data_IF_111751421371
#
_entry.id   IF_111751421371
#
_cell.length_a   1.000
_cell.length_b   1.000
_cell.length_c   1.000
_cell.angle_alpha   90.00
_cell.angle_beta   90.00
_cell.angle_gamma   90.00
#
_symmetry.space_group_name_H-M   'P 1'
#
loop_
_entity.id
_entity.type
_entity.pdbx_description
1 polymer ?
#
# COMPACT_ATOMS: atom_id res chain seq x y z
N UNK A 1 -40.07 22.43 9.26
CA UNK A 1 -40.57 21.13 9.21
C UNK A 1 -39.93 20.36 7.60
N UNK A 2 -39.44 21.00 7.12
CA UNK A 2 -39.23 20.67 5.69
C UNK A 2 -37.45 19.73 5.04
N UNK A 3 -36.79 19.57 6.64
CA UNK A 3 -35.28 19.37 6.03
C UNK A 3 -35.47 17.71 6.12
N UNK A 4 -36.40 16.84 7.18
CA UNK A 4 -36.33 15.65 7.03
C UNK A 4 -36.65 14.82 5.66
N UNK A 5 -37.59 15.74 4.92
CA UNK A 5 -38.42 15.02 4.32
C UNK A 5 -37.35 15.01 3.01
N UNK A 6 -36.17 16.01 3.08
CA UNK A 6 -34.91 15.26 1.66
C UNK A 6 -34.04 14.51 1.58
N UNK A 7 -33.61 14.41 3.03
CA UNK A 7 -32.58 13.41 3.10
C UNK A 7 -33.66 11.81 3.22
N UNK A 8 -34.69 11.84 4.06
CA UNK A 8 -35.22 10.43 3.21
C UNK A 8 -35.90 10.01 2.01
N UNK A 9 -35.77 10.99 0.80
CA UNK A 9 -36.03 10.86 -0.40
C UNK A 9 -34.47 10.54 -1.07
N UNK A 10 -33.88 11.26 -0.24
CA UNK A 10 -32.12 10.24 -1.03
C UNK A 10 -31.63 9.27 -0.60
N UNK A 11 -32.05 9.06 0.68
CA UNK A 11 -31.76 7.47 1.16
C UNK A 11 -32.83 6.46 0.19
N UNK A 12 -33.95 6.65 -0.19
CA UNK A 12 -34.83 5.85 -0.68
C UNK A 12 -34.78 5.44 -2.19
N UNK A 13 -34.11 6.62 -2.58
CA UNK A 13 -33.16 6.58 -4.19
C UNK A 13 -31.89 5.60 -3.89
N UNK A 14 -31.58 5.66 -3.23
CA UNK A 14 -29.58 4.75 -2.81
C UNK A 14 -30.27 3.37 -2.61
N UNK A 15 -31.16 2.94 -1.76
CA UNK A 15 -31.63 1.91 -1.53
C UNK A 15 -32.39 1.14 -2.83
N UNK A 16 -33.16 1.40 -3.13
CA UNK A 16 -33.56 1.00 -4.86
C UNK A 16 -32.48 0.51 -5.71
N UNK A 17 -31.45 1.24 -5.55
CA UNK A 17 -30.32 0.22 -6.86
C UNK A 17 -29.40 -0.68 -6.32
N UNK A 18 -29.77 -1.57 -5.19
CA UNK A 18 -29.01 -2.84 -4.45
C UNK A 18 -29.60 -3.95 -5.10
N UNK A 19 -29.86 -4.22 -6.38
CA UNK A 19 -30.33 -5.17 -6.80
C UNK A 19 -29.50 -6.01 -7.66
N UNK A 20 -28.79 -6.71 -6.41
CA UNK A 20 -27.63 -7.61 -7.06
C UNK A 20 -28.06 -8.72 -8.40
N UNK A 21 -27.79 -7.92 -9.40
CA UNK A 21 -28.28 -8.99 -10.84
C UNK A 21 -27.07 -9.75 -10.27
N UNK A 22 -27.49 -11.38 -10.11
CA UNK A 22 -26.51 -12.34 -10.29
C UNK A 22 -25.61 -12.53 -11.80
N UNK A 23 -24.19 -12.60 -10.96
CA UNK A 23 -23.11 -12.80 -11.95
C UNK A 23 -23.30 -13.82 -12.47
N UNK A 24 -23.99 -14.10 -13.44
CA UNK A 24 -24.06 -15.29 -14.66
C UNK A 24 -22.05 -15.59 -14.69
N UNK A 25 -21.36 -16.16 -14.10
CA UNK A 25 -19.86 -16.57 -14.50
C UNK A 25 -20.27 -17.46 -15.38
N UNK A 26 -20.26 -17.57 -16.70
CA UNK A 26 -19.84 -18.53 -17.61
C UNK A 26 -18.67 -19.27 -16.99
N UNK A 27 -19.19 -20.92 -17.02
CA UNK A 27 -18.17 -22.06 -16.36
C UNK A 27 -16.77 -21.66 -16.50
N UNK A 28 -16.34 -21.02 -16.14
CA UNK A 28 -14.70 -20.85 -15.87
C UNK A 28 -13.81 -21.85 -17.03
N UNK A 29 -13.17 -21.46 -18.30
CA UNK A 29 -12.51 -22.18 -18.52
C UNK A 29 -11.63 -22.97 -17.67
N UNK A 30 -11.68 -23.87 -17.67
CA UNK A 30 -10.85 -24.92 -16.66
C UNK A 30 -9.55 -24.62 -17.08
N UNK A 31 -8.63 -23.94 -16.38
CA UNK A 31 -7.58 -23.50 -16.41
C UNK A 31 -6.96 -25.00 -16.41
N UNK A 32 -6.56 -25.76 -17.06
CA UNK A 32 -5.37 -27.01 -16.88
C UNK A 32 -4.28 -26.12 -16.55
N UNK A 33 -3.92 -27.19 -15.22
CA UNK A 33 -2.52 -26.41 -14.71
C UNK A 33 -1.40 -26.10 -16.18
N UNK A 34 -1.42 -25.13 -16.60
CA UNK A 34 0.13 -25.05 -17.32
C UNK A 34 0.85 -25.36 -16.07
N UNK A 35 1.69 -26.43 -16.46
CA UNK A 35 2.67 -27.24 -15.95
C UNK A 35 3.74 -26.31 -16.82
N UNK A 36 4.40 -25.22 -15.64
CA UNK A 36 5.56 -24.43 -16.93
C UNK A 36 6.58 -25.60 -16.56
N UNK A 37 6.72 -26.20 -17.71
CA UNK A 37 8.48 -27.18 -17.86
C UNK A 37 9.20 -25.96 -17.45
N UNK A 38 9.94 -26.41 -16.36
CA UNK A 38 11.21 -25.70 -15.89
C UNK A 38 12.52 -26.35 -16.81
N UNK A 39 12.18 -26.80 -18.30
CA UNK A 39 13.12 -26.89 -18.79
C UNK A 39 14.76 -26.67 -18.90
N UNK A 40 15.74 -27.10 -18.36
CA UNK A 40 17.26 -26.48 -17.81
C UNK A 40 17.43 -26.62 -19.00
N UNK A 41 18.67 -25.02 -18.87
CA UNK A 41 19.41 -25.08 -19.80
C UNK A 41 20.82 -24.21 -19.26
N UNK A 42 22.05 -24.65 -18.90
CA UNK A 42 23.09 -24.30 -17.94
C UNK A 42 22.92 -22.64 -17.24
N UNK A 43 22.23 -22.94 -16.19
CA UNK A 43 21.91 -21.86 -15.44
C UNK A 43 22.82 -21.61 -14.70
N UNK A 44 23.68 -20.45 -15.33
CA UNK A 44 24.09 -19.42 -14.00
C UNK A 44 23.57 -19.23 -12.78
N UNK A 45 23.39 -19.79 -11.59
CA UNK A 45 22.60 -19.34 -10.22
C UNK A 45 22.31 -18.51 -10.37
N UNK A 46 20.97 -17.93 -10.72
CA UNK A 46 19.92 -16.95 -10.83
C UNK A 46 20.05 -16.17 -9.48
N UNK A 47 20.67 -15.49 -8.74
CA UNK A 47 20.71 -14.69 -7.41
C UNK A 47 19.75 -13.92 -7.43
N UNK A 48 18.50 -14.13 -7.08
CA UNK A 48 17.34 -13.19 -7.14
C UNK A 48 17.58 -11.65 -6.36
N UNK A 49 17.95 -12.36 -4.87
CA UNK A 49 18.85 -10.94 -4.16
C UNK A 49 20.38 -11.12 -4.08
N UNK A 50 20.60 -10.00 -4.93
CA UNK A 50 22.39 -9.91 -4.69
C UNK A 50 22.36 -8.63 -3.21
N UNK A 51 24.02 -9.07 -3.25
CA UNK A 51 23.78 -8.06 -2.08
C UNK A 51 24.14 -6.82 -2.14
N UNK A 52 24.29 -6.37 -3.66
CA UNK A 52 24.43 -4.87 -4.24
C UNK A 52 22.62 -4.36 -4.11
N UNK A 53 22.03 -5.38 -4.29
CA UNK A 53 20.58 -4.99 -4.19
C UNK A 53 20.06 -4.80 -2.70
N UNK A 54 20.53 -5.53 -1.84
CA UNK A 54 20.03 -5.76 -0.25
C UNK A 54 20.67 -4.34 -0.03
N UNK A 55 21.75 -3.49 -0.34
CA UNK A 55 22.56 -2.64 0.04
C UNK A 55 22.19 -0.90 -0.45
N UNK A 56 21.35 -1.52 -1.50
CA UNK A 56 20.60 0.04 -2.09
C UNK A 56 19.21 0.20 -1.58
N UNK A 57 18.75 -1.17 -1.48
CA UNK A 57 17.33 -0.95 -0.59
C UNK A 57 17.38 -0.65 1.00
N UNK A 58 18.48 -1.12 1.43
CA UNK A 58 19.13 -0.12 3.21
C UNK A 58 19.71 1.29 2.62
N UNK A 59 20.14 1.67 2.04
CA UNK A 59 20.33 3.00 1.69
C UNK A 59 18.99 3.90 1.50
N UNK A 60 17.94 2.96 0.51
CA UNK A 60 16.74 4.28 -0.10
C UNK A 60 15.81 4.19 1.32
N UNK A 61 15.96 3.34 2.35
CA UNK A 61 15.40 3.07 3.68
C UNK A 61 16.07 3.94 4.67
N UNK A 62 17.00 4.24 4.39
CA UNK A 62 17.95 5.49 5.43
C UNK A 62 17.41 6.83 4.77
N UNK A 63 17.52 6.98 3.11
CA UNK A 63 17.00 8.00 3.25
C UNK A 63 15.65 9.00 3.56
N UNK A 64 14.87 7.39 3.10
CA UNK A 64 13.38 8.06 3.75
C UNK A 64 13.10 8.62 5.20
N UNK A 65 13.88 7.99 5.87
CA UNK A 65 14.03 8.43 7.64
C UNK A 65 14.36 9.75 7.85
N UNK A 66 15.58 9.83 6.72
CA UNK A 66 16.26 11.36 7.19
C UNK A 66 15.16 12.73 6.23
N UNK A 67 14.85 12.48 5.41
CA UNK A 67 13.85 13.04 4.60
C UNK A 67 12.49 13.46 4.95
N UNK A 68 12.64 12.59 6.70
CA UNK A 68 11.15 12.81 7.18
C UNK A 68 10.96 14.05 7.68
N UNK A 69 10.32 15.15 7.93
CA UNK A 69 9.82 16.54 8.55
C UNK A 69 9.54 16.17 9.77
N UNK A 70 9.76 17.57 10.44
CA UNK A 70 9.67 17.12 11.86
C UNK A 70 8.24 16.92 12.49
N UNK A 71 7.32 17.63 11.93
CA UNK A 71 5.87 17.07 12.19
C UNK A 71 5.32 15.10 11.64
N UNK A 72 6.65 14.57 11.26
CA UNK A 72 6.32 13.13 10.63
C UNK A 72 5.63 13.75 8.93
N UNK A 73 5.64 13.89 8.16
CA UNK A 73 5.14 14.37 6.98
C UNK A 73 6.21 14.18 6.25
N UNK A 74 5.73 13.37 4.63
CA UNK A 74 6.90 13.48 3.76
C UNK A 74 6.58 14.20 2.46
N UNK A 75 7.71 14.53 1.89
CA UNK A 75 8.15 15.69 0.72
C UNK A 75 8.53 17.13 0.82
N UNK A 76 8.40 17.78 -0.12
CA UNK A 76 8.46 19.15 -0.66
C UNK A 76 7.61 19.62 -1.32
N UNK A 77 7.68 21.29 -0.78
CA UNK A 77 6.74 22.45 -1.26
C UNK A 77 4.97 21.75 -0.99
N UNK A 78 4.14 22.02 -2.07
CA UNK A 78 3.03 21.80 -2.01
C UNK A 78 2.44 20.31 -1.53
N UNK A 79 4.09 19.49 -1.61
CA UNK A 79 3.52 17.92 -1.01
C UNK A 79 3.77 17.65 -0.11
N UNK A 80 4.53 18.46 1.01
CA UNK A 80 5.17 18.24 2.14
C UNK A 80 4.02 17.81 3.14
N UNK A 81 2.86 18.31 3.10
CA UNK A 81 2.25 17.29 4.23
C UNK A 81 0.82 16.98 3.24
N UNK A 82 1.12 15.98 2.37
CA UNK A 82 0.42 14.93 1.68
C UNK A 82 0.11 13.29 2.75
N UNK A 83 -1.09 13.23 3.12
CA UNK A 83 -1.38 11.89 4.06
C UNK A 83 -1.02 11.01 3.17
N UNK A 84 -1.43 10.72 1.74
CA UNK A 84 -1.33 9.40 0.79
C UNK A 84 0.33 8.94 0.65
N UNK A 85 1.47 10.31 0.77
CA UNK A 85 2.69 10.00 0.72
C UNK A 85 3.36 9.61 2.16
N UNK A 86 2.50 10.49 3.00
CA UNK A 86 3.11 9.78 4.25
C UNK A 86 2.84 8.47 4.79
N UNK A 87 1.72 7.93 3.99
CA UNK A 87 0.62 6.52 4.39
C UNK A 87 1.98 5.48 3.79
N UNK A 88 2.05 6.05 2.41
CA UNK A 88 3.30 4.98 1.60
C UNK A 88 4.61 4.76 2.47
N UNK A 89 5.17 6.08 2.71
CA UNK A 89 6.46 5.92 3.66
C UNK A 89 6.33 5.13 4.66
N UNK A 90 5.45 4.97 5.49
CA UNK A 90 5.09 4.21 6.93
C UNK A 90 5.20 2.66 6.14
N UNK A 91 4.60 2.64 5.63
CA UNK A 91 4.07 0.97 4.81
C UNK A 91 5.54 0.40 4.13
N UNK A 92 6.50 1.40 3.63
CA UNK A 92 7.37 0.90 3.27
C UNK A 92 8.30 0.57 4.38
N UNK A 93 8.66 1.43 5.26
CA UNK A 93 9.22 0.92 6.29
C UNK A 93 8.77 -0.17 7.35
N UNK A 94 7.35 -0.59 7.44
CA UNK A 94 6.74 -1.18 8.12
C UNK A 94 7.29 -2.83 6.92
N UNK A 95 7.55 -2.55 5.98
CA UNK A 95 7.65 -3.66 4.91
C UNK A 95 8.64 -4.42 5.23
N UNK A 96 9.67 -3.68 5.83
CA UNK A 96 11.21 -4.08 5.90
C UNK A 96 11.49 -4.57 7.51
N UNK A 97 9.97 -4.58 7.94
CA UNK A 97 10.18 -5.38 9.24
C UNK A 97 10.47 -4.53 10.38
N UNK A 98 10.39 -2.51 9.98
CA UNK A 98 10.44 -2.24 11.47
C UNK A 98 8.69 -1.84 12.10
N UNK A 99 8.46 -1.96 13.20
CA UNK A 99 7.22 -1.50 13.68
C UNK A 99 7.25 -0.25 14.51
N UNK A 100 6.40 0.51 14.74
CA UNK A 100 6.22 1.82 15.49
C UNK A 100 6.23 1.36 16.77
N UNK A 101 7.43 2.51 17.38
CA UNK A 101 8.09 2.47 18.73
C UNK A 101 9.44 2.98 19.30
N UNK A 102 10.42 2.34 19.83
CA UNK A 102 11.45 2.99 20.37
C UNK A 102 12.42 2.86 19.37
N UNK A 103 12.49 2.14 18.23
CA UNK A 103 13.46 1.96 17.45
C UNK A 103 13.71 3.30 17.11
N UNK A 104 14.74 3.09 16.17
CA UNK A 104 15.44 4.83 15.42
C UNK A 104 14.03 4.50 14.39
N UNK A 105 14.13 3.53 13.61
CA UNK A 105 12.85 3.90 12.42
C UNK A 105 12.07 3.72 12.69
N UNK A 106 11.52 2.82 14.13
CA UNK A 106 10.34 2.67 14.79
C UNK A 106 9.85 4.04 15.18
N UNK A 107 10.57 4.88 15.43
CA UNK A 107 9.96 6.62 15.97
C UNK A 107 9.58 7.11 14.78
N UNK A 108 10.27 7.19 13.74
CA UNK A 108 9.92 7.88 12.41
C UNK A 108 8.69 6.93 11.56
N UNK A 109 8.54 6.13 12.07
CA UNK A 109 7.07 5.50 11.91
C UNK A 109 6.10 6.12 12.76
N UNK A 110 6.42 6.07 14.09
CA UNK A 110 5.35 6.60 15.18
C UNK A 110 4.91 7.81 14.67
N UNK A 111 5.67 8.84 14.47
CA UNK A 111 5.58 10.04 14.23
C UNK A 111 4.77 10.09 12.73
N UNK A 112 5.18 9.31 11.80
CA UNK A 112 3.90 9.18 10.38
C UNK A 112 2.81 8.93 11.05
N UNK A 113 2.66 8.06 11.83
CA UNK A 113 0.76 7.67 11.93
C UNK A 113 0.79 8.79 12.88
N UNK A 114 1.04 9.02 14.00
CA UNK A 114 0.68 10.45 14.79
C UNK A 114 0.56 11.85 13.90
N UNK A 115 0.79 11.82 12.12
CA UNK A 115 0.40 12.64 11.52
C UNK A 115 -0.88 12.61 10.37
N UNK A 116 -1.17 11.21 10.79
CA UNK A 116 -2.62 10.78 9.86
C UNK A 116 -3.63 10.76 10.54
#
# INVERSE_FOLDING_TARGET
MISHALILSVFMIISSHQESTPIDVPDAPTVSPVIVDSSSSTSEEFIEMTPELIESCRRGMDFLVASQSDDGSFGLGRYGKNVGIASLCALALMADGNMPGSDPKGRSIQKTLDFI
#
